data_IF_458566276727
#
_entry.id   IF_458566276727
#
_cell.length_a   1.000
_cell.length_b   1.000
_cell.length_c   1.000
_cell.angle_alpha   90.00
_cell.angle_beta   90.00
_cell.angle_gamma   90.00
#
_symmetry.space_group_name_H-M   'P 1'
#
loop_
_entity.id
_entity.type
_entity.pdbx_description
1 polymer ?
#
# COMPACT_ATOMS: atom_id res chain seq x y z
N UNK A 1 -17.06 -7.87 10.08
CA UNK A 1 -15.56 -7.65 9.41
C UNK A 1 -14.88 -8.11 10.09
N UNK A 2 -14.95 -7.02 11.43
CA UNK A 2 -13.83 -7.23 12.64
C UNK A 2 -13.20 -8.90 13.01
N UNK A 3 -13.63 -9.65 13.08
CA UNK A 3 -12.89 -11.36 12.85
C UNK A 3 -12.46 -11.73 11.73
N UNK A 4 -11.85 -11.17 10.47
CA UNK A 4 -10.65 -11.13 9.71
C UNK A 4 -9.66 -10.50 9.63
N UNK A 5 -9.76 -9.57 10.29
CA UNK A 5 -8.67 -8.08 10.75
C UNK A 5 -8.34 -9.09 11.90
N UNK A 6 -8.36 -9.26 13.42
CA UNK A 6 -7.98 -10.29 13.68
C UNK A 6 -8.07 -11.15 13.59
N UNK A 7 -7.89 -12.32 12.72
CA UNK A 7 -7.27 -13.77 12.20
C UNK A 7 -6.09 -12.83 11.43
N UNK A 8 -5.96 -11.88 10.49
CA UNK A 8 -5.16 -10.96 9.78
C UNK A 8 -4.09 -11.25 11.32
N UNK A 9 -4.41 -10.12 11.85
CA UNK A 9 -3.44 -9.79 13.35
C UNK A 9 -2.55 -11.00 13.88
N UNK A 10 -3.23 -12.20 14.00
CA UNK A 10 -2.69 -13.65 14.64
C UNK A 10 -2.02 -13.98 14.02
N UNK A 11 -1.90 -13.84 12.46
CA UNK A 11 -1.45 -14.26 11.17
C UNK A 11 0.22 -13.67 10.71
N UNK A 12 -0.03 -12.43 11.34
CA UNK A 12 0.92 -11.06 10.57
C UNK A 12 2.40 -11.28 10.98
N UNK A 13 3.08 -12.38 12.18
CA UNK A 13 4.47 -12.58 11.83
C UNK A 13 4.74 -13.68 10.86
N UNK A 14 3.48 -14.91 10.56
CA UNK A 14 3.45 -15.66 9.35
C UNK A 14 4.43 -14.36 7.87
N UNK A 15 3.63 -13.06 7.78
CA UNK A 15 3.53 -12.30 6.51
C UNK A 15 4.40 -11.61 6.66
N UNK A 16 4.92 -11.03 8.03
CA UNK A 16 6.11 -10.23 7.75
C UNK A 16 7.38 -10.83 7.04
N UNK A 17 7.91 -11.54 7.52
CA UNK A 17 9.25 -12.24 6.98
C UNK A 17 8.54 -12.29 5.30
N UNK A 18 7.69 -12.41 4.61
CA UNK A 18 7.35 -12.46 3.03
C UNK A 18 7.84 -10.86 2.48
N UNK A 19 8.20 -9.80 3.59
CA UNK A 19 8.29 -8.42 2.67
C UNK A 19 9.80 -8.66 2.31
N UNK A 20 10.46 -7.09 1.55
CA UNK A 20 11.42 -7.71 0.49
C UNK A 20 12.60 -7.03 1.13
N UNK A 21 12.57 -6.76 2.11
CA UNK A 21 13.82 -6.07 3.25
C UNK A 21 14.53 -6.75 4.39
N UNK A 22 13.82 -7.72 4.51
CA UNK A 22 14.81 -8.76 5.18
C UNK A 22 14.23 -8.68 7.04
N UNK A 23 14.74 -9.24 7.91
CA UNK A 23 14.54 -9.34 9.23
C UNK A 23 15.32 -8.47 10.16
N UNK A 24 15.96 -8.18 9.75
CA UNK A 24 16.83 -7.07 10.49
C UNK A 24 16.61 -5.64 10.31
N UNK A 25 15.33 -5.70 9.24
CA UNK A 25 15.53 -4.17 9.11
C UNK A 25 13.56 -4.28 9.07
N UNK A 26 13.36 -5.28 10.27
CA UNK A 26 11.68 -5.45 11.30
C UNK A 26 11.88 -4.80 12.37
N UNK A 27 10.50 -5.03 13.11
CA UNK A 27 10.29 -4.42 14.09
C UNK A 27 10.89 -5.79 15.05
N UNK A 28 11.82 -4.97 16.22
CA UNK A 28 12.16 -6.51 17.15
C UNK A 28 11.06 -7.27 17.71
N UNK A 29 9.91 -6.85 17.83
CA UNK A 29 8.94 -7.27 18.63
C UNK A 29 7.95 -7.19 18.01
N UNK A 30 7.15 -8.09 17.49
CA UNK A 30 5.39 -7.96 16.92
C UNK A 30 4.49 -7.38 18.42
N UNK A 31 4.48 -5.83 18.72
CA UNK A 31 3.21 -6.30 19.59
C UNK A 31 2.16 -5.97 18.86
N UNK A 32 1.31 -7.22 19.68
CA UNK A 32 -0.10 -7.57 18.60
C UNK A 32 -1.04 -6.35 19.02
N UNK A 33 -1.72 -5.59 17.29
CA UNK A 33 -2.35 -4.70 17.19
C UNK A 33 -3.91 -5.10 17.11
N UNK A 34 -4.48 -4.00 17.97
CA UNK A 34 -5.90 -4.25 18.09
C UNK A 34 -6.05 -3.28 16.95
N UNK A 35 -6.98 -4.43 16.06
CA UNK A 35 -7.49 -4.11 14.84
C UNK A 35 -8.93 -4.26 14.73
N UNK A 36 -9.62 -2.85 14.77
CA UNK A 36 -11.08 -3.64 14.70
C UNK A 36 -12.03 -2.49 12.90
N UNK A 37 -13.08 -3.02 12.81
CA UNK A 37 -13.83 -2.72 11.60
C UNK A 37 -14.72 -1.66 12.69
N UNK A 38 -14.69 -0.86 12.33
CA UNK A 38 -16.01 0.47 13.15
C UNK A 38 -17.38 1.03 11.81
N UNK A 39 -18.07 1.20 12.32
CA UNK A 39 -18.99 2.22 11.88
C UNK A 39 -19.08 3.61 12.31
N UNK A 40 -18.47 4.55 11.37
CA UNK A 40 -18.54 6.03 11.72
C UNK A 40 -19.95 7.09 12.20
N UNK A 41 -19.91 6.77 13.22
CA UNK A 41 -21.01 7.59 13.87
C UNK A 41 -20.83 9.39 13.18
N UNK A 42 -19.92 9.58 13.81
CA UNK A 42 -19.56 11.15 13.47
C UNK A 42 -17.91 11.12 13.61
N UNK A 43 -17.24 11.83 12.34
CA UNK A 43 -15.90 12.53 12.32
C UNK A 43 -15.46 13.62 11.61
N UNK A 44 -15.17 14.69 12.62
CA UNK A 44 -15.33 15.66 12.52
C UNK A 44 -13.69 16.23 11.49
N UNK A 45 -13.65 15.93 10.12
CA UNK A 45 -12.53 15.95 9.49
C UNK A 45 -12.77 16.87 8.29
N UNK A 46 -11.93 17.58 7.11
CA UNK A 46 -11.72 17.96 6.01
C UNK A 46 -12.33 16.67 4.91
N UNK A 47 -12.14 15.56 5.39
CA UNK A 47 -12.37 14.41 4.57
C UNK A 47 -12.25 13.33 5.65
N UNK A 48 -13.13 11.98 4.93
CA UNK A 48 -13.30 10.82 5.77
C UNK A 48 -12.77 9.85 5.67
N UNK A 49 -11.84 9.00 5.87
CA UNK A 49 -10.45 8.13 5.32
C UNK A 49 -11.83 6.85 5.31
N UNK A 50 -10.97 6.11 5.04
CA UNK A 50 -11.51 4.48 4.66
C UNK A 50 -10.87 3.53 5.57
N UNK A 51 -9.70 3.94 6.35
CA UNK A 51 -9.38 3.47 7.43
C UNK A 51 -8.39 4.43 8.14
N UNK A 52 -7.93 4.26 9.18
CA UNK A 52 -7.05 4.84 9.76
C UNK A 52 -5.46 3.75 10.60
N UNK A 53 -4.57 4.25 11.32
CA UNK A 53 -3.77 3.44 11.68
C UNK A 53 -3.10 4.74 12.28
N UNK A 54 -3.09 4.39 13.94
CA UNK A 54 -2.55 5.86 14.84
C UNK A 54 -2.11 4.64 15.98
N UNK A 55 -1.17 5.84 17.03
CA UNK A 55 -0.85 7.24 16.83
C UNK A 55 0.15 7.03 16.27
N UNK A 56 0.33 8.54 15.56
CA UNK A 56 1.64 8.67 14.68
C UNK A 56 3.12 9.50 14.85
N UNK A 57 2.96 8.39 16.27
CA UNK A 57 4.28 8.53 17.13
C UNK A 57 5.15 7.64 17.16
N UNK A 58 5.99 7.45 16.76
CA UNK A 58 6.86 6.20 16.08
C UNK A 58 7.26 5.47 17.66
N UNK A 59 8.26 6.43 18.67
CA UNK A 59 8.39 5.88 19.71
C UNK A 59 7.22 4.77 20.30
N UNK A 60 6.09 5.45 20.23
CA UNK A 60 4.98 4.75 20.66
C UNK A 60 4.75 3.44 19.79
N UNK A 61 4.61 3.75 18.58
CA UNK A 61 4.47 2.26 17.65
C UNK A 61 5.44 1.41 17.64
N UNK A 62 6.70 1.61 18.43
CA UNK A 62 7.63 0.49 18.15
C UNK A 62 7.29 0.00 19.58
N UNK A 63 7.41 0.90 21.19
CA UNK A 63 7.68 0.35 22.11
C UNK A 63 6.29 -0.21 22.89
N UNK A 64 5.20 0.60 22.74
CA UNK A 64 3.48 0.63 23.18
C UNK A 64 2.59 -0.36 22.41
N UNK A 65 2.51 0.11 21.37
CA UNK A 65 1.73 -0.76 20.16
C UNK A 65 0.80 0.82 19.87
N UNK A 66 -0.28 0.38 18.83
CA UNK A 66 -0.77 1.17 17.88
C UNK A 66 -2.18 0.33 17.18
N UNK A 67 -2.61 1.15 17.02
CA UNK A 67 -4.44 0.55 16.34
C UNK A 67 -4.80 0.80 15.18
N UNK A 68 -5.16 -0.08 14.55
CA UNK A 68 -6.08 -0.33 12.93
C UNK A 68 -7.35 -0.15 13.27
N UNK A 69 -8.07 1.23 12.55
CA UNK A 69 -9.09 0.95 12.08
C UNK A 69 -9.71 1.01 10.69
N UNK A 70 -10.63 -0.44 10.18
CA UNK A 70 -11.36 0.47 9.15
C UNK A 70 -12.48 0.80 9.36
N UNK A 71 -13.09 1.94 8.42
CA UNK A 71 -14.52 2.33 9.04
C UNK A 71 -15.20 1.90 7.62
N UNK A 72 -16.07 0.52 7.90
CA UNK A 72 -16.41 -0.29 7.30
C UNK A 72 -18.07 0.67 6.52
N UNK A 73 -18.57 1.57 7.00
CA UNK A 73 -19.74 1.73 6.37
C UNK A 73 -18.76 2.85 5.55
N UNK A 74 -18.18 3.45 5.75
CA UNK A 74 -17.03 4.71 4.68
C UNK A 74 -17.11 3.80 3.16
N UNK A 75 -16.20 2.27 3.13
CA UNK A 75 -15.95 1.73 2.83
C UNK A 75 -17.15 1.42 1.86
N UNK A 76 -17.97 1.23 2.28
CA UNK A 76 -19.67 0.67 1.64
C UNK A 76 -19.79 1.55 0.81
N UNK A 77 -19.89 2.77 0.78
CA UNK A 77 -20.46 3.81 0.77
C UNK A 77 -19.77 4.29 -0.72
N UNK A 78 -18.11 4.25 -0.45
CA UNK A 78 -17.15 4.37 -1.19
C UNK A 78 -17.42 3.23 -2.82
N UNK A 79 -17.61 1.93 -2.40
CA UNK A 79 -18.23 0.99 -3.38
C UNK A 79 -19.07 1.49 -4.79
N UNK A 80 -20.09 2.39 -4.11
CA UNK A 80 -21.56 2.23 -4.83
C UNK A 80 -21.55 2.97 -5.81
N UNK A 81 -20.11 3.71 -6.48
CA UNK A 81 -20.22 4.54 -7.64
C UNK A 81 -19.95 3.68 -8.81
N UNK A 82 -20.56 3.26 -9.49
CA UNK A 82 -20.47 2.48 -10.68
C UNK A 82 -20.17 2.84 -12.10
N UNK A 83 -19.27 4.23 -11.97
CA UNK A 83 -18.44 4.62 -13.35
C UNK A 83 -17.59 4.16 -13.25
N UNK A 84 -17.30 3.55 -14.22
CA UNK A 84 -15.94 2.79 -14.50
C UNK A 84 -15.40 3.59 -15.64
N UNK A 85 -14.06 4.19 -15.67
CA UNK A 85 -13.47 4.49 -16.61
C UNK A 85 -12.18 3.56 -17.05
N UNK A 86 -11.89 3.93 -18.20
CA UNK A 86 -9.96 3.57 -18.67
C UNK A 86 -9.62 1.92 -18.55
N UNK A 87 -11.08 1.42 -18.27
CA UNK A 87 -10.78 0.22 -18.63
C UNK A 87 -11.06 -0.89 -19.99
N UNK A 88 -10.61 -1.59 -20.45
CA UNK A 88 -10.27 -1.93 -21.37
C UNK A 88 -11.18 -2.88 -22.32
N UNK A 89 -11.95 -4.05 -21.61
CA UNK A 89 -12.95 -5.19 -22.12
C UNK A 89 -13.87 -5.09 -20.95
N UNK A 90 -15.24 -5.00 -21.62
CA UNK A 90 -16.45 -5.77 -20.73
C UNK A 90 -15.92 -6.76 -19.85
N UNK A 91 -14.99 -7.44 -19.63
CA UNK A 91 -14.82 -8.07 -18.48
C UNK A 91 -14.08 -7.84 -17.83
N UNK A 92 -13.13 -6.77 -17.91
CA UNK A 92 -12.11 -6.12 -16.97
C UNK A 92 -13.38 -5.08 -16.28
N UNK A 93 -14.03 -4.64 -16.80
CA UNK A 93 -15.44 -3.69 -16.78
C UNK A 93 -16.16 -4.63 -15.63
N UNK A 94 -16.77 -5.54 -16.10
CA UNK A 94 -17.76 -6.38 -15.00
C UNK A 94 -16.55 -6.72 -13.70
N UNK A 95 -15.77 -7.79 -13.74
CA UNK A 95 -14.89 -8.01 -13.01
C UNK A 95 -14.46 -6.82 -11.51
N UNK A 96 -14.06 -5.73 -12.20
CA UNK A 96 -13.79 -4.64 -11.41
C UNK A 96 -15.24 -4.49 -10.58
N UNK A 97 -16.41 -3.92 -11.72
CA UNK A 97 -17.39 -3.55 -10.71
C UNK A 97 -17.78 -4.65 -9.85
N UNK A 98 -17.80 -5.36 -10.08
CA UNK A 98 -18.16 -6.65 -9.14
C UNK A 98 -17.41 -7.25 -7.98
N UNK A 99 -15.83 -6.47 -7.82
CA UNK A 99 -14.98 -7.44 -7.12
C UNK A 99 -14.13 -6.21 -6.61
N UNK A 100 -14.06 -4.67 -6.77
CA UNK A 100 -13.39 -3.66 -6.50
C UNK A 100 -13.53 -3.61 -5.07
N UNK A 101 -14.58 -3.60 -4.40
CA UNK A 101 -15.16 -3.58 -2.70
C UNK A 101 -14.18 -4.46 -2.22
N UNK A 102 -14.41 -5.60 -2.93
CA UNK A 102 -13.48 -7.06 -2.07
C UNK A 102 -11.86 -6.92 -1.89
N UNK A 103 -11.52 -5.98 -3.36
CA UNK A 103 -10.36 -5.87 -3.67
C UNK A 103 -9.72 -4.80 -2.41
N UNK A 104 -10.61 -3.73 -2.00
CA UNK A 104 -10.14 -2.70 -1.59
C UNK A 104 -10.40 -2.82 -0.48
N UNK A 105 -11.02 -3.53 0.30
CA UNK A 105 -11.24 -4.51 1.60
C UNK A 105 -9.98 -5.11 2.22
N UNK A 106 -9.42 -5.97 1.02
CA UNK A 106 -8.05 -6.55 1.14
C UNK A 106 -6.69 -5.24 1.17
N UNK A 107 -6.78 -4.70 0.60
CA UNK A 107 -5.73 -3.83 -0.05
C UNK A 107 -5.81 -2.95 1.40
N UNK A 108 -6.97 -2.18 2.07
CA UNK A 108 -6.99 -1.14 3.34
C UNK A 108 -6.71 -2.20 4.24
N UNK A 109 -6.80 -3.41 4.48
CA UNK A 109 -6.35 -4.01 5.87
C UNK A 109 -4.57 -4.47 5.83
N UNK A 110 -4.24 -4.70 4.58
CA UNK A 110 -2.64 -4.59 4.28
C UNK A 110 -2.08 -3.83 4.30
N UNK A 111 -2.81 -2.69 3.95
CA UNK A 111 -2.00 -1.26 3.97
C UNK A 111 -1.97 -0.74 5.48
N UNK A 112 -2.99 -1.01 6.08
CA UNK A 112 -3.05 -0.30 7.39
C UNK A 112 -2.55 -1.24 8.69
N UNK A 113 -2.06 -2.87 8.33
CA UNK A 113 -1.85 -3.58 9.45
C UNK A 113 -0.32 -3.82 8.72
N UNK A 114 -0.19 -4.53 7.71
CA UNK A 114 1.04 -4.89 7.06
C UNK A 114 1.69 -3.79 6.78
N UNK A 115 1.46 -2.40 6.09
CA UNK A 115 2.02 -1.65 5.29
C UNK A 115 2.50 -0.88 6.38
N UNK A 116 1.73 -0.06 6.99
CA UNK A 116 1.97 1.32 7.65
C UNK A 116 3.03 0.48 9.10
N UNK A 117 2.66 -0.71 9.43
CA UNK A 117 3.08 -1.25 11.27
C UNK A 117 4.74 -2.17 10.43
N UNK A 118 4.99 -2.73 9.41
CA UNK A 118 6.07 -2.95 9.71
C UNK A 118 7.25 -1.85 8.80
N UNK A 119 8.54 -2.38 8.81
CA UNK A 119 9.98 -1.75 9.09
C UNK A 119 10.23 -1.16 10.30
N UNK A 120 11.47 -0.91 10.33
CA UNK A 120 12.01 -0.68 11.58
C UNK A 120 13.02 0.54 11.17
N UNK A 121 12.97 2.03 12.21
CA UNK A 121 14.03 3.17 12.32
C UNK A 121 14.74 2.93 12.94
N UNK A 122 15.99 2.80 11.99
CA UNK A 122 17.20 2.77 12.84
C UNK A 122 17.30 3.95 13.44
N UNK A 123 17.79 4.17 14.94
CA UNK A 123 18.14 5.30 15.70
C UNK A 123 19.31 5.32 16.80
N UNK A 124 19.42 6.60 17.52
CA UNK A 124 20.51 6.47 18.10
C UNK A 124 19.80 7.23 19.33
N UNK A 125 19.99 6.88 20.47
CA UNK A 125 19.26 7.58 21.84
C UNK A 125 20.41 8.94 22.30
N UNK A 126 19.87 9.69 23.38
CA UNK A 126 20.51 10.47 23.54
C UNK A 126 22.25 10.04 24.92
N UNK A 127 22.31 8.75 25.01
CA UNK A 127 23.48 8.33 25.31
C UNK A 127 24.04 7.52 24.25
N UNK A 128 23.74 7.68 23.42
CA UNK A 128 24.65 6.99 22.00
C UNK A 128 24.33 5.62 21.96
N UNK A 129 23.57 4.90 22.47
CA UNK A 129 23.00 3.88 22.40
C UNK A 129 22.32 3.41 20.75
N UNK A 130 22.56 2.76 20.24
CA UNK A 130 21.65 2.34 19.07
C UNK A 130 20.77 1.14 18.80
N UNK A 131 19.58 1.58 18.50
CA UNK A 131 18.39 0.54 18.26
C UNK A 131 18.75 -0.71 17.66
N UNK A 132 19.82 -0.84 17.37
CA UNK A 132 19.87 -1.78 16.09
C UNK A 132 21.46 -2.67 16.59
N UNK A 133 21.77 -3.92 15.62
CA UNK A 133 22.91 -4.21 15.61
C UNK A 133 23.94 -4.07 14.78
N UNK A 134 24.91 -2.82 14.90
CA UNK A 134 25.74 -2.05 13.75
C UNK A 134 26.81 -3.32 13.11
N UNK A 135 26.92 -4.59 13.70
CA UNK A 135 27.71 -5.12 13.31
C UNK A 135 27.37 -6.15 12.28
N UNK A 136 26.00 -6.52 12.82
CA UNK A 136 25.39 -7.63 11.78
C UNK A 136 24.63 -7.19 11.08
N UNK A 137 23.55 -6.05 10.83
CA UNK A 137 23.20 -5.22 10.44
C UNK A 137 23.89 -5.32 8.82
N UNK A 138 23.03 -5.44 7.76
CA UNK A 138 23.72 -5.28 6.06
C UNK A 138 22.65 -4.48 5.27
N UNK A 139 23.27 -3.32 4.80
CA UNK A 139 22.25 -2.90 3.92
C UNK A 139 21.60 -3.68 2.91
N UNK A 140 20.54 -4.22 2.60
CA UNK A 140 20.40 -5.36 1.21
C UNK A 140 20.83 -4.78 -0.21
N UNK A 141 20.75 -3.07 -0.30
CA UNK A 141 21.17 -2.70 -1.32
C UNK A 141 22.44 -2.25 -1.66
N UNK A 142 23.13 -2.16 -0.86
CA UNK A 142 24.73 -1.63 -1.15
C UNK A 142 25.50 -2.71 -0.29
N UNK A 143 25.15 -3.99 0.32
CA UNK A 143 26.38 -4.96 1.01
C UNK A 143 26.35 -4.27 1.94
N UNK A 144 26.82 -3.33 2.15
CA UNK A 144 27.21 -2.56 3.67
C UNK A 144 27.20 -2.20 5.00
N UNK A 145 27.88 -2.04 5.66
CA UNK A 145 26.81 -1.67 7.23
C UNK A 145 26.33 -0.84 7.11
N UNK A 146 25.10 -0.30 7.98
CA UNK A 146 24.43 0.80 8.17
C UNK A 146 25.23 2.09 8.56
N UNK A 147 25.18 2.72 7.62
CA UNK A 147 25.86 4.26 7.94
C UNK A 147 24.81 5.68 8.23
N UNK A 148 23.58 5.33 8.34
CA UNK A 148 22.72 6.57 8.67
C UNK A 148 21.53 5.87 9.35
N UNK A 149 21.26 7.04 10.40
CA UNK A 149 20.07 7.05 11.47
C UNK A 149 19.35 8.13 11.35
N UNK A 150 18.75 7.66 12.51
CA UNK A 150 17.56 8.95 13.76
C UNK A 150 18.36 9.50 14.46
N UNK A 151 18.43 10.50 14.78
CA UNK A 151 19.54 11.24 15.91
C UNK A 151 18.39 11.46 17.04
N UNK A 152 18.25 11.34 18.41
CA UNK A 152 17.65 12.19 19.05
C UNK A 152 16.65 13.39 18.75
N UNK A 153 15.49 13.86 18.32
CA UNK A 153 14.64 14.54 18.32
C UNK A 153 14.38 14.29 16.52
N UNK A 154 14.91 13.72 15.94
CA UNK A 154 14.47 13.27 14.62
C UNK A 154 13.32 12.60 14.36
N UNK A 155 12.35 12.52 13.19
CA UNK A 155 11.36 11.82 13.23
C UNK A 155 11.44 11.85 11.84
N UNK A 156 10.47 10.29 11.44
CA UNK A 156 9.99 10.91 9.88
C UNK A 156 9.64 12.02 9.63
N UNK A 157 8.85 12.55 9.70
CA UNK A 157 8.47 13.49 9.53
C UNK A 157 9.39 14.83 9.26
N UNK A 158 10.10 14.97 9.67
CA UNK A 158 11.40 16.17 10.64
C UNK A 158 12.39 15.73 8.94
N UNK A 159 12.89 14.81 9.22
CA UNK A 159 13.64 14.23 8.02
C UNK A 159 13.13 14.01 6.35
N UNK A 160 11.89 13.28 6.16
CA UNK A 160 11.00 13.86 4.81
C UNK A 160 10.73 14.61 4.37
N UNK A 161 9.92 15.38 5.79
CA UNK A 161 9.59 16.91 5.28
C UNK A 161 8.04 16.76 4.51
N UNK A 162 8.31 17.45 3.54
CA UNK A 162 7.47 17.55 2.15
C UNK A 162 6.99 16.17 1.43
N UNK A 163 7.52 15.26 1.46
CA UNK A 163 7.42 14.24 0.73
C UNK A 163 6.97 12.80 1.90
N UNK A 164 7.12 13.14 3.14
CA UNK A 164 7.06 11.96 4.02
C UNK A 164 5.99 11.43 4.51
N UNK A 165 4.57 11.91 3.58
CA UNK A 165 3.74 11.67 3.85
C UNK A 165 3.17 10.62 2.44
N UNK A 166 3.23 11.23 1.13
CA UNK A 166 3.04 10.58 0.17
C UNK A 166 3.90 9.63 0.20
N UNK A 167 5.37 9.90 0.33
CA UNK A 167 6.36 8.26 0.50
C UNK A 167 5.91 7.06 0.91
N UNK A 168 5.53 7.55 2.51
CA UNK A 168 5.04 6.60 3.60
C UNK A 168 3.97 5.57 2.85
N UNK A 169 3.18 6.39 2.47
CA UNK A 169 1.39 6.22 2.11
C UNK A 169 1.97 4.97 0.04
N UNK A 170 3.00 5.66 -0.30
CA UNK A 170 4.05 4.91 -1.42
C UNK A 170 4.02 3.02 -0.92
N UNK A 171 4.55 3.34 0.03
CA UNK A 171 4.88 1.76 0.68
C UNK A 171 4.30 1.45 1.37
N UNK A 172 3.73 1.76 2.03
CA UNK A 172 1.93 0.96 2.72
C UNK A 172 1.01 0.64 1.13
N UNK A 173 0.92 1.82 0.40
CA UNK A 173 0.61 0.99 -0.97
C UNK A 173 0.47 0.02 -1.45
N UNK A 174 2.13 -0.01 -1.68
CA UNK A 174 2.92 -1.66 -2.47
C UNK A 174 2.78 -2.44 -2.03
N UNK A 175 2.85 -2.58 0.13
CA UNK A 175 3.13 -3.85 0.64
C UNK A 175 1.82 -4.75 0.21
N UNK A 176 0.49 -3.55 0.39
CA UNK A 176 -1.14 -3.98 -0.12
C UNK A 176 -1.16 -4.69 -1.27
N UNK A 177 -0.34 -4.42 -2.06
CA UNK A 177 -0.60 -5.09 -3.56
C UNK A 177 0.04 -6.04 -3.57
N UNK A 178 1.55 -6.18 -2.93
CA UNK A 178 2.34 -7.18 -3.55
C UNK A 178 2.05 -8.38 -2.40
N UNK A 179 1.40 -7.99 -1.01
CA UNK A 179 1.23 -9.28 0.12
C UNK A 179 -0.42 -9.98 -0.87
N UNK A 180 -0.88 -9.02 -1.27
CA UNK A 180 -2.25 -9.70 -1.81
C UNK A 180 -2.31 -10.83 -2.76
N UNK A 181 -1.09 -11.13 -3.30
CA UNK A 181 -0.56 -12.04 -4.14
C UNK A 181 -0.41 -13.12 -2.92
N UNK A 182 -0.19 -13.41 -1.88
CA UNK A 182 -0.36 -14.77 -0.98
C UNK A 182 -1.81 -15.40 -0.97
N UNK A 183 -2.19 -16.27 -1.38
CA UNK A 183 -3.60 -16.88 -1.04
C UNK A 183 -3.85 -17.48 -0.21
N UNK A 184 -2.86 -17.31 1.34
CA UNK A 184 -3.30 -17.71 2.87
C UNK A 184 -3.46 -16.23 3.04
N UNK A 185 -3.13 -15.24 2.93
CA UNK A 185 -4.36 -13.72 3.00
C UNK A 185 -5.39 -13.81 2.46
N UNK A 186 -5.64 -13.96 1.37
CA UNK A 186 -7.07 -14.06 0.77
C UNK A 186 -7.76 -14.41 1.18
N UNK A 187 -7.26 -15.99 2.11
CA UNK A 187 -8.18 -17.23 2.51
C UNK A 187 -8.92 -16.45 3.83
N UNK A 188 -7.99 -15.55 4.45
CA UNK A 188 -8.22 -14.95 5.95
C UNK A 188 -9.14 -14.00 5.35
N UNK A 189 -9.56 -13.35 4.34
CA UNK A 189 -10.46 -12.29 3.90
C UNK A 189 -11.50 -13.45 2.98
N UNK A 190 -11.39 -14.58 3.48
CA UNK A 190 -12.77 -15.43 2.85
C UNK A 190 -12.48 -15.64 1.35
N UNK A 191 -11.74 -15.37 1.13
CA UNK A 191 -11.48 -15.95 -0.62
C UNK A 191 -10.07 -16.95 -1.39
N UNK A 192 -11.43 -17.70 -2.40
CA UNK A 192 -10.36 -19.09 -2.52
C UNK A 192 -10.84 -19.18 -3.82
N UNK A 193 -9.30 -19.87 -4.65
CA UNK A 193 -10.32 -20.73 -5.96
C UNK A 193 -10.06 -19.15 -7.06
N UNK A 194 -11.14 -19.51 -8.25
CA UNK A 194 -10.85 -18.07 -9.41
C UNK A 194 -11.27 -16.90 -8.83
N UNK A 195 -12.10 -17.17 -7.82
CA UNK A 195 -12.70 -15.67 -6.97
C UNK A 195 -11.19 -15.00 -6.43
N UNK A 196 -10.89 -15.73 -5.77
CA UNK A 196 -9.35 -14.84 -5.10
C UNK A 196 -8.26 -14.47 -6.62
N UNK A 197 -8.03 -15.31 -7.27
CA UNK A 197 -7.46 -14.60 -8.24
C UNK A 197 -7.86 -13.58 -8.80
N UNK A 198 -8.94 -13.16 -8.90
CA UNK A 198 -9.73 -12.19 -9.50
C UNK A 198 -9.62 -10.98 -8.52
N UNK A 199 -9.70 -11.11 -7.65
CA UNK A 199 -9.87 -10.14 -6.56
C UNK A 199 -8.21 -9.86 -6.52
N UNK A 200 -7.25 -10.40 -6.58
CA UNK A 200 -6.02 -9.98 -6.52
C UNK A 200 -5.62 -9.26 -8.13
N UNK A 201 -6.00 -10.14 -9.17
CA UNK A 201 -6.18 -9.14 -10.33
C UNK A 201 -6.51 -7.42 -10.43
N UNK A 202 -7.84 -7.51 -10.10
CA UNK A 202 -8.70 -6.34 -9.80
C UNK A 202 -8.43 -5.43 -8.69
N UNK A 203 -7.24 -5.64 -7.57
CA UNK A 203 -6.54 -5.39 -6.90
C UNK A 203 -5.84 -4.14 -7.44
N UNK A 204 -4.81 -4.86 -8.04
CA UNK A 204 -3.75 -4.51 -9.08
C UNK A 204 -4.08 -3.39 -10.26
N UNK A 205 -5.34 -3.91 -10.56
CA UNK A 205 -5.79 -3.28 -12.02
C UNK A 205 -6.27 -1.61 -10.96
N UNK A 206 -6.81 -2.07 -10.31
CA UNK A 206 -7.64 -0.70 -9.22
C UNK A 206 -5.90 0.15 -9.04
N UNK A 207 -5.15 -0.13 -8.45
CA UNK A 207 -3.66 0.33 -8.37
C UNK A 207 -3.27 0.91 -9.43
N UNK A 208 -3.10 0.25 -10.68
CA UNK A 208 -3.07 1.18 -12.19
C UNK A 208 -3.87 1.90 -12.34
N UNK A 209 -5.14 1.79 -12.53
CA UNK A 209 -6.22 3.06 -13.04
C UNK A 209 -6.01 3.86 -11.84
N UNK A 210 -5.96 3.90 -10.91
CA UNK A 210 -5.88 4.83 -9.97
C UNK A 210 -4.64 6.20 -10.00
N UNK A 211 -3.23 5.24 -10.17
CA UNK A 211 -2.43 6.05 -10.71
C UNK A 211 -2.67 7.18 -12.03
N UNK A 212 -3.51 6.52 -13.02
CA UNK A 212 -3.68 7.40 -13.92
C UNK A 212 -5.01 8.70 -13.69
N UNK A 213 -6.02 8.11 -13.00
CA UNK A 213 -6.80 8.94 -12.24
C UNK A 213 -6.17 9.94 -11.38
N UNK A 214 -4.91 9.93 -10.78
CA UNK A 214 -4.03 10.68 -9.67
C UNK A 214 -3.60 11.55 -10.45
N UNK A 215 -3.61 11.91 -11.98
CA UNK A 215 -2.95 13.10 -12.66
C UNK A 215 -3.71 14.06 -12.62
N UNK A 216 -5.59 14.08 -12.10
CA UNK A 216 -6.31 15.35 -11.31
C UNK A 216 -5.52 15.72 -10.73
N UNK A 217 -4.84 15.23 -9.61
CA UNK A 217 -4.23 15.99 -8.25
C UNK A 217 -2.71 16.72 -8.74
N UNK A 218 -2.57 16.26 -9.88
CA UNK A 218 -0.91 17.23 -10.11
C UNK A 218 -1.46 18.88 -10.33
N UNK A 219 -0.75 19.39 -10.35
CA UNK A 219 -0.54 20.49 -10.72
C UNK A 219 0.58 21.25 -11.56
N UNK A 220 0.55 21.32 -13.03
CA UNK A 220 1.63 21.10 -14.15
C UNK A 220 2.28 22.79 -14.06
N UNK A 221 1.59 23.74 -13.39
CA UNK A 221 2.16 25.08 -13.62
C UNK A 221 3.10 25.38 -12.86
N UNK A 222 2.86 24.32 -10.85
CA UNK A 222 3.19 24.67 -9.81
C UNK A 222 4.67 23.15 -9.89
N UNK A 223 4.31 22.52 -10.49
CA UNK A 223 5.02 20.98 -10.27
C UNK A 223 4.93 20.16 -8.97
N UNK A 224 3.87 20.32 -8.74
CA UNK A 224 3.44 20.22 -6.91
C UNK A 224 2.17 18.76 -7.33
N UNK A 225 1.99 18.10 -6.35
CA UNK A 225 0.84 17.68 -6.20
C UNK A 225 0.28 17.40 -4.91
N UNK A 226 -1.01 17.56 -5.19
CA UNK A 226 -1.89 17.95 -4.42
C UNK A 226 -2.47 16.99 -3.28
N UNK A 227 -1.96 16.27 -3.32
CA UNK A 227 -2.92 14.73 -2.81
C UNK A 227 -2.13 13.45 -2.40
N UNK A 228 -1.72 13.27 -1.30
CA UNK A 228 -0.41 12.25 -0.92
C UNK A 228 -0.53 10.60 -1.60
N UNK A 229 -1.72 10.34 -1.27
CA UNK A 229 -2.03 9.09 -1.85
C UNK A 229 -1.79 9.06 -3.27
N UNK A 230 -2.27 9.88 -4.15
CA UNK A 230 -2.41 10.04 -5.27
C UNK A 230 -1.21 10.05 -6.56
N UNK A 231 -0.15 10.85 -5.94
CA UNK A 231 0.96 11.01 -5.78
C UNK A 231 1.72 10.07 -6.04
N UNK A 232 1.68 9.04 -4.48
CA UNK A 232 2.06 7.37 -4.51
C UNK A 232 1.37 6.66 -5.50
N UNK A 233 0.17 6.38 -5.44
CA UNK A 233 -0.20 5.64 -6.58
C UNK A 233 0.31 5.86 -8.20
N UNK A 234 0.18 7.22 -8.27
CA UNK A 234 0.87 7.63 -9.83
C UNK A 234 2.84 7.30 -9.08
N UNK A 235 3.32 7.40 -8.32
CA UNK A 235 4.74 6.47 -8.13
C UNK A 235 4.94 5.24 -8.74
N UNK A 236 3.84 4.06 -8.22
CA UNK A 236 3.76 2.97 -7.92
C UNK A 236 3.42 2.38 -9.75
N UNK A 237 2.60 3.48 -10.72
CA UNK A 237 2.06 3.32 -11.67
C UNK A 237 3.57 3.74 -12.96
N UNK A 238 3.98 4.57 -11.93
CA UNK A 238 5.51 4.78 -12.97
C UNK A 238 5.98 3.87 -12.43
N UNK A 239 6.42 3.49 -11.38
CA UNK A 239 7.60 2.22 -11.41
C UNK A 239 6.97 0.99 -11.98
N UNK A 240 6.27 0.49 -12.48
CA UNK A 240 5.83 -0.71 -13.04
C UNK A 240 5.64 -0.46 -14.72
N UNK A 241 5.35 1.30 -15.44
CA UNK A 241 5.89 1.85 -16.54
C UNK A 241 6.95 1.80 -17.27
N UNK A 242 8.09 1.65 -15.72
CA UNK A 242 9.55 2.03 -16.14
C UNK A 242 10.26 0.99 -15.87
N UNK A 243 9.56 -0.51 -16.04
CA UNK A 243 10.14 -1.51 -15.91
C UNK A 243 10.48 -2.18 -17.53
N UNK A 244 11.43 -2.52 -17.26
CA UNK A 244 12.30 -3.23 -18.55
C UNK A 244 11.27 -4.26 -19.24
N UNK A 245 10.68 -5.40 -18.58
CA UNK A 245 9.13 -5.72 -19.34
C UNK A 245 7.89 -5.26 -19.23
N UNK A 246 7.61 -5.04 -20.04
CA UNK A 246 5.82 -4.41 -19.94
C UNK A 246 5.15 -5.60 -19.29
N UNK A 247 4.30 -4.47 -18.39
CA UNK A 247 3.15 -5.68 -17.68
C UNK A 247 2.18 -4.77 -18.26
N UNK A 248 2.04 -3.60 -18.11
CA UNK A 248 0.85 -2.96 -18.59
C UNK A 248 1.00 -2.01 -19.62
N UNK A 249 0.32 -1.43 -20.77
CA UNK A 249 -0.02 -0.42 -21.24
C UNK A 249 -0.83 0.38 -20.94
N UNK A 250 -0.50 1.97 -21.37
CA UNK A 250 -1.92 3.17 -21.87
C UNK A 250 -1.90 2.95 -22.98
N UNK A 251 -3.03 2.62 -23.91
CA UNK A 251 -3.56 3.51 -24.99
C UNK A 251 -4.10 4.97 -25.06
N UNK A 252 -3.83 5.29 -26.29
CA UNK A 252 -4.74 6.78 -26.24
C UNK A 252 -5.94 6.02 -27.41
N UNK A 253 -7.51 6.71 -26.95
CA UNK A 253 -8.92 6.23 -28.09
C UNK A 253 -9.39 7.35 -28.34
N UNK A 254 -10.45 6.75 -28.68
CA UNK A 254 -11.82 7.66 -28.87
C UNK A 254 -12.56 7.34 -28.04
N UNK A 255 -13.23 7.87 -27.29
CA UNK A 255 -14.85 7.22 -26.72
C UNK A 255 -15.68 7.52 -27.38
N UNK A 256 -16.68 6.58 -27.00
CA UNK A 256 -17.72 6.13 -27.58
C UNK A 256 -19.00 7.77 -27.70
N UNK A 257 -18.68 8.54 -26.51
CA UNK A 257 -18.99 9.95 -26.89
C UNK A 257 -18.32 11.09 -28.17
N UNK A 258 -17.10 10.44 -28.88
CA UNK A 258 -16.10 11.22 -29.60
C UNK A 258 -15.33 11.83 -29.18
N UNK A 259 -15.09 11.57 -28.04
CA UNK A 259 -13.96 12.44 -27.64
C UNK A 259 -12.84 11.86 -26.95
N UNK A 260 -11.28 12.57 -26.81
CA UNK A 260 -10.78 11.92 -26.34
C UNK A 260 -10.45 10.77 -24.96
N UNK A 261 -10.10 9.60 -25.06
CA UNK A 261 -9.90 8.55 -23.98
C UNK A 261 -8.39 7.96 -23.70
N UNK A 262 -8.47 7.26 -22.64
CA UNK A 262 -7.06 6.50 -22.29
C UNK A 262 -7.93 4.84 -21.72
N UNK A 263 -7.29 3.92 -22.26
CA UNK A 263 -7.48 2.74 -21.69
C UNK A 263 -6.64 1.91 -21.18
N UNK A 264 -6.12 1.17 -20.29
CA UNK A 264 -5.30 0.53 -19.76
C UNK A 264 -5.45 -1.02 -19.65
N UNK A 265 -4.26 -1.86 -19.82
CA UNK A 265 -4.57 -3.36 -21.18
C UNK A 265 -3.47 -3.57 -19.88
N UNK A 266 -3.62 -4.54 -18.73
CA UNK A 266 -2.85 -4.98 -17.48
C UNK A 266 -2.87 -6.75 -18.05
N UNK A 267 -1.95 -6.97 -18.23
CA UNK A 267 -1.73 -8.58 -18.62
C UNK A 267 -1.39 -9.58 -17.01
N UNK A 268 -2.81 -9.91 -17.31
CA UNK A 268 -2.80 -10.89 -15.62
C UNK A 268 -1.63 -11.80 -15.49
N UNK A 269 -0.94 -12.41 -16.86
CA UNK A 269 0.01 -13.31 -16.45
C UNK A 269 1.38 -12.84 -16.19
N UNK A 270 1.50 -11.33 -16.39
CA UNK A 270 2.60 -10.96 -15.90
C UNK A 270 2.21 -10.24 -14.85
N UNK A 271 1.29 -10.22 -13.71
CA UNK A 271 1.38 -9.57 -12.18
C UNK A 271 2.25 -10.41 -11.38
N UNK A 272 2.43 -11.77 -11.68
CA UNK A 272 2.88 -12.80 -10.34
C UNK A 272 4.45 -12.74 -10.80
N UNK A 273 4.53 -12.97 -12.14
CA UNK A 273 5.93 -13.17 -12.51
C UNK A 273 7.14 -12.38 -13.25
N UNK A 274 6.45 -10.96 -13.30
CA UNK A 274 6.94 -9.49 -13.44
C UNK A 274 6.50 -8.43 -12.47
N UNK A 275 5.58 -8.38 -12.49
CA UNK A 275 4.96 -7.06 -12.05
C UNK A 275 5.26 -7.24 -10.06
N UNK A 276 4.63 -8.33 -9.52
CA UNK A 276 5.08 -8.37 -8.06
C UNK A 276 6.76 -8.36 -7.82
N UNK A 277 7.32 -8.73 -8.55
CA UNK A 277 9.05 -8.96 -8.53
C UNK A 277 9.69 -6.99 -8.29
N UNK A 278 8.79 -6.77 -9.65
CA UNK A 278 9.39 -5.54 -9.61
C UNK A 278 9.07 -4.12 -8.51
N UNK A 279 8.00 -4.90 -7.74
CA UNK A 279 6.94 -3.59 -6.56
C UNK A 279 7.88 -4.32 -5.70
N UNK A 280 8.60 -5.78 -5.22
CA UNK A 280 8.98 -5.87 -4.35
C UNK A 280 10.65 -5.67 -4.19
N UNK A 281 11.18 -5.14 -5.50
CA UNK A 281 12.57 -4.40 -5.52
C UNK A 281 12.44 -3.08 -4.92
N UNK A 282 11.01 -2.32 -5.81
CA UNK A 282 11.10 -1.02 -4.97
C UNK A 282 10.34 -1.14 -3.69
N UNK A 283 9.80 -1.95 -2.86
CA UNK A 283 9.72 -2.09 -1.74
C UNK A 283 10.72 -2.03 -0.88
N UNK A 284 11.88 -2.85 -1.35
CA UNK A 284 13.21 -2.97 -0.78
C UNK A 284 13.88 -1.70 -1.01
N UNK A 285 13.83 -0.92 -1.56
CA UNK A 285 14.60 0.63 -2.37
C UNK A 285 13.52 1.56 -1.23
N UNK A 286 12.68 1.31 -0.79
CA UNK A 286 11.46 2.26 -0.02
C UNK A 286 11.49 2.44 1.48
#
# INVERSE_FOLDING_TARGET
MSSKFSQLVDSAQEFLPLLPWGVEFEKDKFLRPDFTSLDVVSFASSGIPAGINIPNYDEIRQNEGFKNVSLGNVLSAASQDKRVTFLTTTEDQGDFTDLRGKAFEVQVGLHELLGHRSGKLFSKDKNGVFNFEQDKVINPLTGDKISSWYNPGETWDTQFSTIASTYEECRAECVGIYLSTDRNILRIFGYEGAEAEDIMYVNWLSMLRAGLIALEFYTPETKKWRQAHMQARYVILRVLMDSDTPVFNIESVTGSDGKPDLLIRFDRNKLETIAKPVIGEFLNKL
#
